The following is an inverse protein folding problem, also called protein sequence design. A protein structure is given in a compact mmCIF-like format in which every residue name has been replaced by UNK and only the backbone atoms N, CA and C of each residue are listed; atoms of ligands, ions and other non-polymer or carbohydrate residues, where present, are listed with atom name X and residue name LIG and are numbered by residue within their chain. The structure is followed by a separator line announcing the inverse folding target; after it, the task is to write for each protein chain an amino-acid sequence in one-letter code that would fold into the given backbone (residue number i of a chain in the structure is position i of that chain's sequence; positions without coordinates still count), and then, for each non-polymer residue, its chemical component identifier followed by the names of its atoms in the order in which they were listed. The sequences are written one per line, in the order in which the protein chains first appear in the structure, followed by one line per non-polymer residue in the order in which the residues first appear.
data_IF_921812601960
#
_entry.id   IF_921812601960
#
_cell.length_a   1.000
_cell.length_b   1.000
_cell.length_c   1.000
_cell.angle_alpha   90.00
_cell.angle_beta   90.00
_cell.angle_gamma   90.00
#
_symmetry.space_group_name_H-M   'P 1'
#
loop_
_entity.id
_entity.type
_entity.pdbx_description
1 polymer ?
#
# COMPACT_ATOMS: atom_id res chain seq x y z
N UNK A 1 67.77 3.54 46.91
CA UNK A 1 66.29 3.55 48.02
C UNK A 1 66.22 5.06 47.63
N UNK A 2 65.71 5.48 46.96
CA UNK A 2 64.53 6.73 46.47
C UNK A 2 63.45 6.57 46.20
N UNK A 3 62.73 7.35 47.29
CA UNK A 3 61.10 7.40 47.41
C UNK A 3 60.56 8.19 45.94
N UNK A 4 59.74 8.48 45.40
CA UNK A 4 59.32 9.60 44.65
C UNK A 4 58.07 10.18 45.46
N UNK A 5 58.37 11.46 44.91
CA UNK A 5 56.54 12.16 45.70
C UNK A 5 55.69 11.73 45.16
N UNK A 6 54.44 11.79 45.55
CA UNK A 6 53.11 11.70 45.35
C UNK A 6 52.51 12.80 44.49
N UNK A 7 52.15 12.84 43.79
CA UNK A 7 51.47 13.70 42.22
C UNK A 7 50.47 14.02 43.16
N UNK A 8 50.26 15.60 43.17
CA UNK A 8 49.17 15.99 43.82
C UNK A 8 47.47 16.23 42.51
N UNK A 9 46.84 15.38 42.49
CA UNK A 9 45.51 14.97 41.94
C UNK A 9 45.07 16.46 41.59
N UNK A 10 45.09 17.33 40.25
CA UNK A 10 44.74 18.71 40.34
C UNK A 10 43.10 18.88 40.33
N UNK A 11 42.70 19.41 41.44
CA UNK A 11 40.79 19.80 41.61
C UNK A 11 40.33 20.08 40.28
N UNK A 12 40.90 20.95 38.74
CA UNK A 12 40.45 21.47 37.88
C UNK A 12 39.79 19.96 37.24
N UNK A 13 40.23 18.94 37.18
CA UNK A 13 39.57 17.69 36.39
C UNK A 13 38.09 17.21 37.21
N UNK A 14 38.08 17.40 38.49
CA UNK A 14 37.08 17.13 39.21
C UNK A 14 35.54 18.48 39.01
N UNK A 15 36.39 19.53 38.69
CA UNK A 15 35.05 20.21 38.37
C UNK A 15 34.41 20.28 37.46
N UNK A 16 35.39 19.93 35.81
CA UNK A 16 34.80 18.97 34.78
C UNK A 16 33.68 18.14 34.86
N UNK A 17 33.86 17.33 35.54
CA UNK A 17 32.77 15.89 35.31
C UNK A 17 31.52 16.63 36.13
N UNK A 18 31.79 17.59 36.94
CA UNK A 18 29.90 17.47 37.47
C UNK A 18 28.90 18.50 36.27
N UNK A 19 29.10 18.87 34.96
CA UNK A 19 28.62 19.57 34.51
C UNK A 19 28.21 18.80 33.44
N UNK A 20 28.34 17.33 33.35
CA UNK A 20 27.91 16.48 32.14
C UNK A 20 26.58 16.00 33.12
N UNK A 21 25.85 16.60 33.83
CA UNK A 21 24.50 15.69 34.06
C UNK A 21 23.67 16.51 32.78
N UNK A 22 23.72 15.10 31.81
CA UNK A 22 22.68 14.91 30.85
C UNK A 22 21.03 14.90 31.55
N UNK A 23 20.77 16.57 31.01
CA UNK A 23 19.40 16.41 31.03
C UNK A 23 18.97 15.46 30.07
N UNK A 24 17.99 14.52 30.80
CA UNK A 24 17.38 13.76 29.47
C UNK A 24 16.11 15.06 28.97
N UNK A 25 16.86 15.28 27.64
CA UNK A 25 15.99 15.91 26.91
C UNK A 25 14.73 15.71 26.99
N UNK A 26 13.75 15.52 27.85
CA UNK A 26 12.28 15.73 27.37
C UNK A 26 11.97 16.78 26.31
N UNK A 27 12.27 16.98 25.24
CA UNK A 27 11.26 17.72 24.06
C UNK A 27 10.54 17.22 24.17
N UNK A 28 9.26 18.25 23.96
CA UNK A 28 7.82 17.84 23.97
C UNK A 28 7.07 16.55 23.43
N UNK A 29 7.02 15.52 23.84
CA UNK A 29 5.83 14.49 23.66
C UNK A 29 5.95 14.69 21.88
N UNK A 30 5.27 15.60 21.71
CA UNK A 30 4.87 16.24 19.95
C UNK A 30 6.16 16.32 19.16
N UNK A 31 7.37 16.91 19.59
CA UNK A 31 8.28 17.26 18.93
C UNK A 31 9.05 15.61 18.39
N UNK A 32 8.89 14.65 19.38
CA UNK A 32 9.44 13.25 19.15
C UNK A 32 8.35 12.54 18.46
N UNK A 33 6.80 12.51 18.14
CA UNK A 33 6.06 12.20 17.63
C UNK A 33 5.97 12.66 15.88
N UNK A 34 6.54 13.78 15.82
CA UNK A 34 6.34 14.46 14.38
C UNK A 34 7.29 13.95 13.84
N UNK A 35 8.66 13.91 14.55
CA UNK A 35 10.18 13.26 13.89
C UNK A 35 9.59 11.94 13.54
N UNK A 36 9.06 11.12 14.28
CA UNK A 36 8.56 9.46 14.22
C UNK A 36 7.77 9.94 12.53
N UNK A 37 7.03 10.73 12.51
CA UNK A 37 5.62 10.41 11.23
C UNK A 37 6.48 10.91 10.23
N UNK A 38 7.31 11.97 10.42
CA UNK A 38 8.33 12.24 9.04
C UNK A 38 8.90 11.36 8.83
N UNK A 39 9.47 10.22 9.76
CA UNK A 39 10.21 9.20 9.28
C UNK A 39 10.06 8.65 7.89
N UNK A 40 11.38 8.23 7.19
CA UNK A 40 10.88 7.57 5.72
C UNK A 40 10.86 5.89 6.54
N UNK A 41 9.86 5.29 5.57
CA UNK A 41 9.58 3.92 6.13
C UNK A 41 10.63 3.05 5.54
N UNK A 42 11.37 1.78 6.64
CA UNK A 42 12.23 0.96 5.72
C UNK A 42 11.39 0.01 5.45
N UNK A 43 11.96 -0.62 3.85
CA UNK A 43 11.35 -2.16 3.67
C UNK A 43 11.76 -3.42 4.13
N UNK A 44 11.15 -4.01 5.06
CA UNK A 44 11.58 -5.19 5.83
C UNK A 44 10.38 -6.29 5.33
N UNK A 45 10.53 -6.91 5.96
CA UNK A 45 9.61 -8.42 5.64
C UNK A 45 7.74 -8.07 6.39
N UNK A 46 8.29 -6.77 7.32
CA UNK A 46 7.29 -6.23 7.96
C UNK A 46 6.20 -5.50 6.61
N UNK A 47 6.87 -4.55 6.03
CA UNK A 47 6.45 -3.90 5.14
C UNK A 47 5.98 -4.77 3.58
N UNK A 48 6.40 -6.16 3.64
CA UNK A 48 6.36 -7.11 2.80
C UNK A 48 5.00 -7.57 3.35
N UNK A 49 5.14 -8.12 4.64
CA UNK A 49 3.59 -8.44 4.55
C UNK A 49 1.77 -7.86 4.63
N UNK A 50 2.37 -6.04 4.92
CA UNK A 50 1.79 -5.03 4.68
C UNK A 50 1.18 -5.30 3.06
N UNK A 51 2.33 -5.52 2.22
CA UNK A 51 1.60 -5.12 0.77
C UNK A 51 1.07 -6.34 0.37
N UNK A 52 1.21 -7.91 0.52
CA UNK A 52 0.65 -8.93 1.09
C UNK A 52 -1.01 -9.18 1.14
N UNK A 53 -1.13 -8.63 2.45
CA UNK A 53 -2.48 -8.07 3.18
C UNK A 53 -3.50 -7.36 2.13
N UNK A 54 -2.89 -6.09 1.61
CA UNK A 54 -3.10 -5.25 0.67
C UNK A 54 -4.36 -6.03 -0.64
N UNK A 55 -2.49 -6.86 -1.11
CA UNK A 55 -2.84 -8.12 -1.97
C UNK A 55 -3.85 -8.55 -2.22
N UNK A 56 -4.07 -9.32 -0.83
CA UNK A 56 -5.41 -9.94 -0.70
C UNK A 56 -6.66 -9.68 -0.38
N UNK A 57 -6.46 -8.36 0.25
CA UNK A 57 -7.98 -7.55 -0.04
C UNK A 57 -8.11 -6.99 -1.73
N UNK A 58 -7.03 -6.27 -2.52
CA UNK A 58 -7.46 -6.20 -3.42
C UNK A 58 -8.06 -7.65 -4.34
N UNK A 59 -7.75 -8.63 -3.99
CA UNK A 59 -8.21 -10.14 -4.83
C UNK A 59 -9.88 -10.25 -3.97
N UNK A 60 -9.88 -10.14 -3.14
CA UNK A 60 -11.42 -9.86 -2.16
C UNK A 60 -12.43 -8.76 -2.93
N UNK A 61 -11.93 -7.65 -3.59
CA UNK A 61 -12.93 -6.57 -3.90
C UNK A 61 -12.72 -7.03 -5.40
N UNK A 62 -12.24 -7.50 -6.20
CA UNK A 62 -12.16 -8.15 -7.95
C UNK A 62 -12.98 -8.78 -7.95
N UNK A 63 -13.19 -9.80 -6.95
CA UNK A 63 -14.16 -11.59 -7.11
C UNK A 63 -15.32 -10.70 -6.91
N UNK A 64 -15.57 -9.73 -6.33
CA UNK A 64 -17.23 -9.32 -6.11
C UNK A 64 -17.49 -7.99 -6.89
N UNK A 65 -16.57 -7.06 -7.04
CA UNK A 65 -17.02 -6.22 -8.55
C UNK A 65 -17.37 -6.43 -9.70
N UNK A 66 -16.80 -7.45 -10.17
CA UNK A 66 -16.82 -7.82 -11.55
C UNK A 66 -18.02 -8.76 -11.53
N UNK A 67 -18.83 -9.61 -10.76
CA UNK A 67 -20.23 -10.36 -10.75
C UNK A 67 -20.97 -9.00 -10.67
N UNK A 68 -21.12 -8.18 -9.55
CA UNK A 68 -21.76 -6.99 -9.51
C UNK A 68 -21.55 -6.06 -10.45
N UNK A 69 -20.88 -5.62 -11.37
CA UNK A 69 -21.21 -4.47 -12.03
C UNK A 69 -19.87 -4.87 -13.44
N UNK A 70 -19.46 -5.91 -13.77
CA UNK A 70 -18.79 -6.40 -14.75
C UNK A 70 -17.98 -5.48 -15.27
N UNK A 71 -16.85 -5.00 -14.09
CA UNK A 71 -15.80 -4.62 -13.98
C UNK A 71 -15.02 -4.68 -13.04
N UNK A 72 -13.86 -4.75 -12.84
CA UNK A 72 -12.58 -5.02 -11.90
C UNK A 72 -12.62 -3.48 -10.88
N UNK A 73 -12.11 -3.75 -10.11
CA UNK A 73 -11.90 -2.53 -9.46
C UNK A 73 -10.47 -1.85 -9.45
N UNK A 74 -9.86 -2.90 -9.66
CA UNK A 74 -8.12 -2.88 -9.84
C UNK A 74 -7.33 -3.46 -11.47
N UNK A 75 -7.75 -4.38 -11.83
CA UNK A 75 -7.88 -4.68 -13.06
C UNK A 75 -7.63 -4.35 -14.50
N UNK A 76 -7.50 -2.83 -14.23
CA UNK A 76 -7.67 -2.20 -15.75
C UNK A 76 -6.85 -2.80 -17.20
N UNK A 77 -6.32 -3.28 -17.20
CA UNK A 77 -6.09 -3.95 -18.58
C UNK A 77 -7.37 -4.76 -19.24
N UNK A 78 -8.18 -5.55 -18.36
CA UNK A 78 -9.24 -5.91 -18.48
C UNK A 78 -10.57 -5.28 -19.11
N UNK A 79 -10.98 -4.02 -18.30
CA UNK A 79 -12.07 -2.93 -18.46
C UNK A 79 -11.33 -2.03 -19.45
N UNK A 80 -9.49 -1.77 -19.89
CA UNK A 80 -9.94 -0.79 -20.85
C UNK A 80 -9.78 -1.80 -22.22
N UNK A 81 -9.77 -2.85 -22.00
CA UNK A 81 -10.60 -3.76 -23.38
C UNK A 81 -11.80 -3.97 -23.40
N UNK A 82 -12.41 -4.23 -22.68
CA UNK A 82 -14.30 -4.04 -22.01
C UNK A 82 -14.38 -2.84 -22.49
N UNK A 83 -13.92 -1.50 -22.38
CA UNK A 83 -14.13 -0.11 -22.72
C UNK A 83 -13.97 -0.31 -24.16
N UNK A 84 -12.84 -0.44 -25.05
CA UNK A 84 -12.91 -0.44 -26.61
C UNK A 84 -13.85 -0.98 -26.83
N UNK A 85 -13.97 -2.39 -26.69
CA UNK A 85 -15.04 -3.21 -27.37
C UNK A 85 -16.51 -2.81 -27.29
N UNK A 86 -17.09 -2.08 -25.93
CA UNK A 86 -18.18 -1.38 -25.66
C UNK A 86 -18.40 -0.21 -26.60
N UNK A 87 -17.10 0.36 -27.16
CA UNK A 87 -17.10 1.56 -27.79
C UNK A 87 -17.77 1.15 -29.21
N UNK A 88 -17.48 0.23 -30.09
CA UNK A 88 -17.13 -0.45 -31.08
C UNK A 88 -18.64 -0.32 -31.62
N UNK A 89 -20.09 -0.38 -30.92
CA UNK A 89 -21.37 -0.55 -30.77
C UNK A 89 -21.73 -2.02 -30.41
N UNK A 90 -21.05 -3.06 -29.88
CA UNK A 90 -21.39 -4.30 -29.77
C UNK A 90 -21.73 -4.38 -28.48
N UNK A 91 -23.23 -4.14 -28.25
CA UNK A 91 -23.71 -3.83 -26.81
C UNK A 91 -24.86 -5.00 -26.72
N UNK A 92 -24.23 -6.38 -27.35
CA UNK A 92 -25.32 -7.21 -27.78
C UNK A 92 -25.11 -8.58 -26.61
N UNK A 93 -23.35 -7.97 -26.10
CA UNK A 93 -22.93 -8.96 -24.71
C UNK A 93 -23.53 -8.31 -23.41
N UNK A 94 -24.10 -8.66 -22.80
CA UNK A 94 -24.31 -8.36 -21.56
C UNK A 94 -23.35 -8.26 -20.70
N UNK A 95 -22.26 -8.22 -20.78
CA UNK A 95 -21.13 -8.26 -19.65
C UNK A 95 -20.44 -6.66 -20.28
N UNK A 96 -21.26 -5.47 -20.85
CA UNK A 96 -20.34 -5.01 -21.17
C UNK A 96 -21.25 -3.64 -20.66
N UNK A 97 -21.09 -3.09 -19.65
CA UNK A 97 -21.41 -1.81 -19.26
C UNK A 97 -20.58 -0.77 -19.28
N UNK A 98 -20.87 -0.02 -20.05
CA UNK A 98 -19.71 1.61 -20.37
C UNK A 98 -19.59 2.22 -19.49
N UNK A 99 -20.86 2.71 -18.68
CA UNK A 99 -20.58 3.39 -17.70
C UNK A 99 -19.76 2.98 -16.49
N UNK A 100 -20.08 1.67 -16.32
CA UNK A 100 -18.98 1.36 -15.01
C UNK A 100 -17.34 0.90 -15.26
N UNK A 101 -17.52 0.48 -16.33
CA UNK A 101 -16.16 0.13 -16.81
C UNK A 101 -15.10 1.60 -17.18
N UNK A 102 -15.53 2.45 -17.72
CA UNK A 102 -15.36 4.01 -17.88
C UNK A 102 -14.97 4.77 -16.15
N UNK A 103 -16.10 4.31 -15.49
CA UNK A 103 -15.85 5.40 -14.11
C UNK A 103 -14.83 3.92 -13.04
N UNK A 104 -14.53 3.14 -13.23
CA UNK A 104 -13.64 2.09 -12.87
C UNK A 104 -11.92 2.57 -13.17
N UNK A 105 -12.01 2.68 -14.37
CA UNK A 105 -10.83 2.88 -15.36
C UNK A 105 -10.56 4.62 -14.65
N UNK A 106 -11.47 5.74 -14.84
CA UNK A 106 -11.20 6.87 -14.67
C UNK A 106 -11.23 7.17 -13.17
N UNK A 107 -11.81 6.54 -11.80
CA UNK A 107 -11.55 6.75 -10.87
C UNK A 107 -10.02 5.81 -10.55
N UNK A 108 -9.99 4.94 -11.34
CA UNK A 108 -8.32 4.49 -10.87
C UNK A 108 -7.22 5.05 -10.83
N UNK A 109 -6.99 5.48 -12.55
CA UNK A 109 -6.28 6.68 -12.63
C UNK A 109 -6.07 8.03 -12.31
N UNK A 110 -7.29 8.71 -11.61
CA UNK A 110 -7.78 9.92 -10.46
C UNK A 110 -6.93 9.17 -9.61
N UNK A 111 -7.20 7.89 -8.73
CA UNK A 111 -6.53 7.96 -7.68
C UNK A 111 -5.08 7.85 -7.50
N UNK A 112 -4.58 6.98 -8.58
CA UNK A 112 -2.74 7.23 -8.57
C UNK A 112 -2.50 8.16 -8.98
N UNK A 113 -3.19 9.08 -10.04
CA UNK A 113 -2.69 10.29 -10.12
C UNK A 113 -2.55 11.55 -9.45
N UNK A 114 -3.54 11.25 -8.61
CA UNK A 114 -4.09 12.14 -7.40
C UNK A 114 -2.52 11.99 -6.41
N UNK A 115 -2.50 10.47 -5.67
CA UNK A 115 -1.83 9.91 -4.87
C UNK A 115 -0.30 10.15 -5.25
N UNK A 116 0.11 10.01 -6.74
CA UNK A 116 1.17 9.42 -7.23
C UNK A 116 1.48 11.37 -6.79
N UNK A 117 0.89 12.32 -7.38
CA UNK A 117 1.70 13.78 -6.76
C UNK A 117 1.90 14.74 -6.11
N UNK A 118 0.88 14.18 -5.09
CA UNK A 118 0.72 14.15 -3.78
C UNK A 118 2.00 13.73 -3.06
N UNK A 119 2.22 12.52 -3.47
CA UNK A 119 3.56 12.10 -2.89
C UNK A 119 4.75 12.57 -3.33
N UNK A 120 5.07 13.12 -4.80
CA UNK A 120 5.97 14.10 -4.86
C UNK A 120 6.55 15.36 -4.03
N UNK A 121 5.12 15.89 -3.62
CA UNK A 121 5.18 17.06 -2.68
C UNK A 121 5.57 17.01 -1.19
N UNK A 122 5.28 15.62 -0.99
CA UNK A 122 4.97 15.53 0.37
C UNK A 122 6.41 14.66 0.75
N UNK A 123 6.62 13.54 -0.54
CA UNK A 123 7.57 12.50 -0.04
C UNK A 123 6.95 10.79 0.20
N UNK A 124 7.09 10.38 -0.76
CA UNK A 124 6.02 9.53 -1.10
C UNK A 124 6.64 8.32 0.09
N UNK A 125 7.87 8.11 0.58
CA UNK A 125 8.00 7.36 1.62
C UNK A 125 8.16 7.37 2.80
N UNK A 126 7.36 8.67 3.19
CA UNK A 126 7.32 9.53 4.61
C UNK A 126 6.31 8.53 5.37
N UNK A 127 6.39 8.07 6.41
CA UNK A 127 5.05 7.62 6.81
C UNK A 127 3.58 7.74 7.48
N UNK A 128 3.70 9.27 7.98
CA UNK A 128 2.45 10.20 7.78
C UNK A 128 1.62 9.89 6.16
N UNK A 129 2.66 9.95 5.14
CA UNK A 129 2.24 10.07 4.23
C UNK A 129 1.25 8.72 3.74
N UNK A 130 1.69 7.76 4.25
CA UNK A 130 1.72 6.39 3.74
C UNK A 130 0.51 5.98 4.86
N UNK A 131 0.08 6.39 6.01
CA UNK A 131 -1.02 6.31 6.94
C UNK A 131 -2.12 7.07 6.42
N UNK A 132 -1.93 8.54 5.93
CA UNK A 132 -2.86 9.02 5.31
C UNK A 132 -3.54 8.53 4.22
N UNK A 133 -2.65 7.92 2.92
CA UNK A 133 -3.00 7.95 1.63
C UNK A 133 -3.95 6.39 2.19
N UNK A 134 -3.55 5.66 2.94
CA UNK A 134 -4.42 4.08 3.03
C UNK A 134 -5.28 4.10 4.25
N UNK A 135 -5.26 5.57 4.91
CA UNK A 135 -6.68 5.55 5.97
C UNK A 135 -7.62 6.21 5.33
N UNK A 136 -7.43 6.81 4.26
CA UNK A 136 -8.48 7.30 3.17
C UNK A 136 -8.65 6.14 2.24
N UNK A 137 -8.29 5.50 1.78
CA UNK A 137 -8.62 4.42 0.70
C UNK A 137 -9.51 3.25 2.08
N UNK A 138 -9.16 3.22 3.10
CA UNK A 138 -9.74 2.58 3.62
C UNK A 138 -11.27 2.98 3.92
N UNK A 139 -11.55 3.92 4.49
CA UNK A 139 -12.41 5.02 4.48
C UNK A 139 -13.25 5.12 3.26
N UNK A 140 -12.65 4.96 1.91
CA UNK A 140 -13.48 4.54 0.86
C UNK A 140 -14.20 3.31 0.27
N UNK A 141 -13.35 2.20 0.78
CA UNK A 141 -13.84 1.18 1.21
C UNK A 141 -14.46 0.86 2.03
N UNK A 142 -14.98 1.32 3.18
CA UNK A 142 -16.00 1.60 4.12
C UNK A 142 -17.18 2.22 2.99
N UNK A 143 -17.48 2.96 2.77
CA UNK A 143 -18.01 3.92 2.25
C UNK A 143 -18.21 2.82 1.13
N UNK A 144 -18.08 1.98 0.16
CA UNK A 144 -18.70 1.16 -0.70
C UNK A 144 -19.38 0.33 -0.19
N UNK A 145 -18.50 -0.25 0.96
CA UNK A 145 -19.71 -1.46 1.85
C UNK A 145 -20.72 -1.06 2.17
N UNK A 146 -20.81 0.09 2.93
CA UNK A 146 -22.11 1.28 3.66
C UNK A 146 -23.05 0.76 2.49
N UNK A 147 -22.92 1.53 1.07
CA UNK A 147 -23.68 2.02 -0.04
C UNK A 147 -24.09 0.92 -0.38
N UNK A 148 -23.51 -0.26 -0.31
CA UNK A 148 -24.14 -1.60 -1.06
C UNK A 148 -25.21 -2.30 0.13
N UNK A 149 -24.71 -2.18 1.50
CA UNK A 149 -24.98 -2.65 2.32
C UNK A 149 -26.69 -2.28 2.71
N UNK A 150 -26.91 -0.75 2.47
CA UNK A 150 -27.69 0.26 2.89
C UNK A 150 -28.74 0.29 1.44
N UNK A 151 -28.46 0.86 -0.04
CA UNK A 151 -29.37 0.22 -1.15
C UNK A 151 -29.28 -0.74 -2.22
N UNK A 152 -28.39 -1.67 -1.36
CA UNK A 152 -28.20 -3.28 -2.46
C UNK A 152 -27.47 -3.00 -3.43
N UNK A 153 -27.18 -4.05 -4.11
CA UNK A 153 -26.68 -4.13 -5.28
C UNK A 153 -27.69 -4.38 -6.75
N UNK A 154 -27.20 -3.36 -7.43
CA UNK A 154 -27.97 -2.94 -8.38
C UNK A 154 -26.81 -2.93 -9.90
N UNK A 155 -26.84 -3.44 -10.95
CA UNK A 155 -25.49 -3.63 -12.17
C UNK A 155 -25.15 -2.27 -12.68
N UNK A 156 -26.57 -1.46 -12.58
CA UNK A 156 -26.87 0.12 -13.41
C UNK A 156 -27.26 0.76 -11.95
N UNK A 157 -26.70 2.05 -12.66
CA UNK A 157 -27.63 3.13 -11.66
C UNK A 157 -26.66 4.15 -10.73
N UNK A 158 -27.14 5.27 -9.99
CA UNK A 158 -25.80 6.16 -8.87
C UNK A 158 -25.39 5.45 -8.09
N UNK A 159 -25.91 4.08 -7.51
CA UNK A 159 -25.24 3.45 -6.57
C UNK A 159 -24.02 2.84 -6.75
N UNK A 160 -24.38 1.95 -7.76
CA UNK A 160 -23.57 1.30 -8.53
C UNK A 160 -21.92 1.93 -9.10
N UNK A 161 -22.30 3.17 -9.54
CA UNK A 161 -21.97 4.29 -10.22
C UNK A 161 -20.65 4.56 -8.58
N UNK A 162 -21.15 4.73 -7.54
CA UNK A 162 -20.55 5.45 -6.15
C UNK A 162 -19.79 4.17 -5.86
N UNK A 163 -20.43 3.12 -5.49
CA UNK A 163 -19.41 2.09 -4.62
C UNK A 163 -17.98 1.76 -6.11
N UNK A 164 -18.48 1.42 -7.38
CA UNK A 164 -17.12 1.60 -8.37
C UNK A 164 -16.35 2.49 -8.46
N UNK A 165 -16.82 4.09 -8.13
CA UNK A 165 -16.02 5.42 -7.94
C UNK A 165 -14.97 5.27 -6.79
N UNK A 166 -15.19 4.92 -5.55
CA UNK A 166 -14.99 4.92 -4.17
C UNK A 166 -13.40 3.47 -4.59
N UNK A 167 -14.09 1.92 -4.69
CA UNK A 167 -13.39 1.08 -5.09
C UNK A 167 -12.35 1.38 -6.06
N UNK A 168 -12.15 1.51 -6.85
CA UNK A 168 -11.62 1.94 -8.27
C UNK A 168 -10.47 3.13 -7.91
N UNK A 169 -10.78 3.89 -7.51
CA UNK A 169 -9.90 5.42 -6.97
C UNK A 169 -8.88 4.52 -5.27
N UNK A 170 -9.69 4.00 -4.56
CA UNK A 170 -8.96 3.54 -3.53
C UNK A 170 -7.66 2.56 -4.02
N UNK A 171 -8.32 1.55 -4.92
CA UNK A 171 -7.18 0.90 -5.73
C UNK A 171 -6.19 1.57 -6.72
N UNK A 172 -6.76 2.24 -7.29
CA UNK A 172 -5.28 3.21 -8.01
C UNK A 172 -4.54 3.62 -7.58
N UNK A 173 -4.83 4.37 -6.30
CA UNK A 173 -4.17 5.24 -4.93
C UNK A 173 -3.25 3.92 -4.66
N UNK A 174 -3.74 3.00 -3.97
CA UNK A 174 -2.80 1.86 -3.26
C UNK A 174 -1.88 1.20 -4.31
N UNK A 175 -2.32 1.00 -5.56
CA UNK A 175 -1.11 0.75 -6.20
C UNK A 175 0.28 1.64 -6.87
N UNK A 176 -0.08 2.57 -6.95
CA UNK A 176 0.63 3.84 -6.54
C UNK A 176 1.63 4.18 -5.40
N UNK A 177 0.27 3.91 -4.12
CA UNK A 177 1.10 4.04 -3.06
C UNK A 177 2.20 2.88 -2.70
N UNK A 178 1.96 1.87 -2.95
CA UNK A 178 2.74 0.44 -2.87
C UNK A 178 3.84 0.59 -3.60
N UNK A 179 4.68 1.11 -4.79
CA UNK A 179 5.96 1.55 -5.45
C UNK A 179 6.35 2.75 -4.57
N UNK A 180 6.32 3.35 -3.47
CA UNK A 180 6.98 3.91 -2.63
C UNK A 180 7.94 2.77 -1.97
N UNK A 181 7.17 1.40 -1.76
CA UNK A 181 7.80 0.65 -0.67
C UNK A 181 8.91 0.38 -1.52
N UNK A 182 9.16 0.26 -2.79
CA UNK A 182 10.47 0.21 -3.77
C UNK A 182 10.54 -1.80 -3.73
N UNK A 183 9.43 -2.11 -3.32
CA UNK A 183 9.20 -3.42 -3.74
C UNK A 183 8.19 -3.85 -4.93
N UNK A 184 9.22 -3.63 -5.96
CA UNK A 184 8.37 -4.01 -7.47
C UNK A 184 7.39 -5.18 -7.53
N UNK A 185 8.33 -6.08 -6.98
CA UNK A 185 7.32 -7.77 -7.01
C UNK A 185 6.10 -7.59 -6.78
N UNK A 186 5.58 -6.93 -5.93
CA UNK A 186 4.41 -7.04 -5.13
C UNK A 186 3.58 -5.61 -5.68
N UNK A 187 2.56 -5.43 -6.65
CA UNK A 187 2.25 -4.13 -6.90
C UNK A 187 0.85 -3.93 -6.60
N UNK A 188 0.37 -5.24 -5.90
CA UNK A 188 -0.68 -5.25 -5.05
C UNK A 188 -2.83 -5.17 -5.75
N UNK A 189 -1.95 -5.19 -7.24
CA UNK A 189 -3.01 -5.88 -8.11
C UNK A 189 -2.41 -6.09 -9.86
N UNK A 190 -1.63 -5.70 -9.85
CA UNK A 190 -1.38 -6.55 -11.12
C UNK A 190 -0.40 -7.34 -11.53
N UNK A 191 -0.76 -8.90 -11.90
CA UNK A 191 -0.23 -10.03 -11.70
C UNK A 191 0.38 -10.66 -13.14
N UNK A 192 0.06 -9.98 -14.01
CA UNK A 192 1.21 -10.09 -15.72
C UNK A 192 2.19 -9.79 -15.46
N UNK A 193 3.14 -9.16 -15.05
CA UNK A 193 4.33 -9.03 -14.60
C UNK A 193 4.97 -10.19 -13.70
N UNK A 194 4.31 -10.19 -12.96
CA UNK A 194 4.11 -11.20 -11.79
C UNK A 194 4.50 -12.26 -11.97
N UNK A 195 4.23 -13.11 -13.06
CA UNK A 195 3.86 -14.33 -13.70
C UNK A 195 5.39 -14.67 -14.36
N UNK A 196 5.02 -13.47 -15.53
CA UNK A 196 5.92 -13.51 -16.65
C UNK A 196 7.75 -13.23 -15.97
N UNK A 197 7.91 -12.64 -14.90
CA UNK A 197 9.17 -12.24 -14.26
C UNK A 197 9.43 -13.43 -13.25
N UNK A 198 8.67 -14.23 -12.71
CA UNK A 198 8.22 -15.83 -12.28
C UNK A 198 9.08 -16.79 -13.19
N UNK A 199 8.27 -16.81 -13.62
CA UNK A 199 8.85 -18.16 -15.03
C UNK A 199 9.93 -17.69 -15.90
N UNK A 200 10.62 -16.63 -16.20
CA UNK A 200 11.72 -16.44 -16.87
C UNK A 200 12.80 -16.12 -15.67
N UNK A 201 12.38 -15.92 -14.35
CA UNK A 201 13.89 -16.16 -13.67
C UNK A 201 14.73 -16.70 -13.34
N UNK A 202 15.97 -16.38 -13.85
CA UNK A 202 16.95 -17.51 -14.10
C UNK A 202 17.67 -18.25 -12.78
N UNK A 203 17.12 -17.55 -11.93
CA UNK A 203 17.21 -17.97 -10.41
C UNK A 203 16.29 -18.73 -9.53
N UNK A 204 15.00 -18.88 -10.77
CA UNK A 204 13.99 -19.83 -10.12
C UNK A 204 13.86 -20.77 -9.00
N UNK A 205 14.79 -21.41 -9.30
CA UNK A 205 14.90 -22.91 -8.44
C UNK A 205 16.16 -23.13 -7.22
N UNK A 206 16.74 -21.32 -6.80
CA UNK A 206 17.48 -21.34 -5.99
C UNK A 206 17.37 -20.78 -5.14
N UNK A 207 17.45 -21.31 -3.25
CA UNK A 207 16.98 -21.59 -2.29
C UNK A 207 16.89 -20.15 -1.88
N UNK A 208 17.70 -19.59 -2.37
CA UNK A 208 18.23 -17.88 -1.51
C UNK A 208 17.71 -16.62 -2.71
N UNK A 209 16.15 -16.16 -3.09
CA UNK A 209 15.78 -15.30 -3.96
C UNK A 209 14.85 -15.09 -3.38
N UNK A 210 15.02 -13.51 -2.78
CA UNK A 210 14.21 -12.75 -1.98
C UNK A 210 12.55 -12.45 -3.54
N UNK A 211 13.49 -11.31 -4.28
CA UNK A 211 12.40 -11.36 -5.13
C UNK A 211 11.30 -12.11 -5.97
N UNK A 212 12.18 -13.69 -6.45
CA UNK A 212 10.85 -14.80 -6.65
C UNK A 212 10.28 -15.25 -5.09
N UNK A 213 10.63 -14.88 -4.14
CA UNK A 213 9.82 -15.71 -3.13
C UNK A 213 8.43 -14.26 -2.96
N UNK A 214 8.86 -13.06 -3.03
CA UNK A 214 7.99 -11.95 -3.06
C UNK A 214 7.07 -12.15 -4.45
N UNK A 215 7.68 -12.26 -5.32
CA UNK A 215 6.63 -12.60 -6.59
C UNK A 215 5.60 -13.88 -6.21
N UNK A 216 6.03 -14.89 -5.77
CA UNK A 216 5.09 -16.35 -5.33
C UNK A 216 4.25 -16.07 -4.56
N UNK A 217 4.62 -15.28 -2.90
CA UNK A 217 3.62 -14.51 -2.29
C UNK A 217 2.54 -13.59 -2.73
N UNK A 218 3.12 -12.96 -3.48
CA UNK A 218 2.01 -11.74 -4.24
C UNK A 218 1.45 -12.57 -4.99
N UNK A 219 1.12 -13.77 -5.92
CA UNK A 219 0.22 -14.52 -7.01
C UNK A 219 -0.76 -15.38 -6.07
N UNK A 220 0.10 -15.85 -4.89
CA UNK A 220 -1.06 -16.74 -4.13
C UNK A 220 -1.72 -15.80 -3.07
N UNK A 221 -0.82 -14.68 -3.14
CA UNK A 221 -2.15 -13.79 -1.85
C UNK A 221 -3.20 -13.20 -2.97
N UNK A 222 -2.98 -12.77 -4.02
CA UNK A 222 -3.87 -11.89 -4.26
C UNK A 222 -4.68 -13.61 -5.20
N UNK A 223 -4.48 -14.73 -5.40
CA UNK A 223 -5.60 -15.87 -5.43
C UNK A 223 -5.88 -16.34 -4.36
N UNK A 224 -5.87 -16.32 -3.26
CA UNK A 224 -6.76 -16.48 -1.61
C UNK A 224 -7.44 -15.09 -1.60
N UNK A 225 -7.09 -14.43 -2.11
CA UNK A 225 -8.31 -13.07 -1.73
C UNK A 225 -9.38 -13.28 -2.71
N UNK A 226 -9.25 -13.67 -3.96
CA UNK A 226 -10.02 -13.38 -4.97
C UNK A 226 -11.05 -15.11 -4.66
N UNK A 227 -10.33 -16.05 -4.11
CA UNK A 227 -11.22 -17.17 -3.61
C UNK A 227 -12.13 -16.79 -2.39
N UNK A 228 -11.14 -16.55 -1.07
CA UNK A 228 -11.96 -16.19 -0.45
C UNK A 228 -13.60 -14.90 -0.96
N UNK A 229 -12.97 -13.82 -1.24
CA UNK A 229 -13.97 -13.07 -2.66
C UNK A 229 -15.28 -13.51 -2.90
N UNK A 230 -14.75 -14.77 -3.57
CA UNK A 230 -16.07 -15.68 -4.83
C UNK A 230 -16.34 -16.57 -3.23
N UNK A 231 -16.02 -17.06 -2.24
CA UNK A 231 -16.94 -17.57 -1.07
C UNK A 231 -17.29 -17.04 -0.77
N UNK A 232 -17.42 -15.44 -0.53
CA UNK A 232 -18.35 -14.95 0.52
C UNK A 232 -19.40 -14.39 -0.47
N UNK A 233 -18.94 -14.20 -1.42
CA UNK A 233 -20.00 -13.48 -2.39
C UNK A 233 -21.18 -14.75 -3.03
N UNK A 234 -20.65 -16.13 -2.83
CA UNK A 234 -21.65 -17.40 -2.94
C UNK A 234 -22.37 -17.47 -2.06
N UNK A 235 -21.56 -17.47 -0.66
CA UNK A 235 -22.75 -18.04 0.37
C UNK A 235 -22.94 -16.85 1.67
N UNK A 236 -22.24 -15.57 1.23
CA UNK A 236 -22.98 -14.16 2.13
C UNK A 236 -23.26 -13.16 1.59
N UNK A 237 -22.66 -11.92 1.32
CA UNK A 237 -22.98 -11.37 0.22
C UNK A 237 -21.73 -10.25 -0.28
N UNK A 238 -21.54 -9.66 -1.27
CA UNK A 238 -20.56 -8.27 -1.77
C UNK A 238 -20.56 -7.66 -1.21
N UNK A 239 -21.23 -6.75 0.45
CA UNK A 239 -21.68 -5.91 0.93
C UNK A 239 -20.57 -6.24 1.90
N UNK A 240 -20.66 -7.37 2.60
CA UNK A 240 -19.72 -8.39 3.32
C UNK A 240 -18.39 -8.29 3.02
N UNK A 241 -18.26 -8.83 1.96
CA UNK A 241 -16.46 -9.44 1.04
C UNK A 241 -16.33 -8.07 1.40
N UNK A 242 -16.63 -6.97 0.79
CA UNK A 242 -16.14 -5.79 0.34
C UNK A 242 -16.02 -4.83 1.71
N UNK A 243 -16.57 -4.71 3.02
CA UNK A 243 -16.29 -5.04 4.41
C UNK A 243 -15.32 -5.52 5.26
N UNK A 244 -14.84 -6.71 4.85
CA UNK A 244 -13.88 -7.68 5.22
C UNK A 244 -12.88 -7.07 5.03
N UNK A 245 -12.49 -6.73 3.38
CA UNK A 245 -11.33 -6.11 2.69
C UNK A 245 -11.15 -4.94 3.51
N UNK A 246 -12.64 -3.81 3.78
CA UNK A 246 -11.93 -3.03 4.36
C UNK A 246 -11.08 -2.91 6.02
N UNK A 247 -11.78 -3.95 6.78
CA UNK A 247 -11.14 -4.50 7.27
C UNK A 247 -9.50 -4.93 7.61
N UNK A 248 -8.93 -5.83 6.24
CA UNK A 248 -8.09 -5.55 6.25
C UNK A 248 -7.11 -4.58 5.63
N UNK A 249 -7.77 -3.55 5.34
CA UNK A 249 -7.10 -2.44 4.88
C UNK A 249 -6.43 -1.10 6.16
N UNK A 250 -7.82 -1.41 6.97
CA UNK A 250 -7.35 -0.68 8.37
C UNK A 250 -6.57 -1.17 9.35
N UNK A 251 -6.27 -2.82 9.35
CA UNK A 251 -5.37 -3.67 10.07
C UNK A 251 -3.84 -2.98 9.50
N UNK A 252 -3.49 -2.62 7.87
CA UNK A 252 -2.77 -2.04 7.57
C UNK A 252 -2.21 -1.00 8.28
N UNK A 253 -3.65 0.04 8.00
CA UNK A 253 -3.57 1.18 8.51
C UNK A 253 -2.74 1.37 9.68
N UNK A 254 -2.67 0.58 10.81
CA UNK A 254 -2.31 0.30 12.12
C UNK A 254 -1.01 0.04 12.02
N UNK A 255 -0.92 -1.17 11.36
CA UNK A 255 1.00 -1.83 10.64
C UNK A 255 1.52 -0.86 10.27
N UNK A 256 0.96 -0.33 9.53
CA UNK A 256 1.72 1.51 9.14
C UNK A 256 2.44 2.30 10.20
N UNK A 257 1.62 2.39 11.03
CA UNK A 257 2.10 3.28 12.39
C UNK A 257 3.27 2.77 13.10
N UNK A 258 3.77 1.22 13.05
CA UNK A 258 4.91 0.27 13.66
C UNK A 258 5.92 0.32 12.66
N UNK A 259 5.84 0.70 11.14
CA UNK A 259 7.05 0.70 10.40
C UNK A 259 8.66 1.11 11.03
N UNK A 260 9.42 0.59 10.62
CA UNK A 260 11.01 0.56 11.10
C UNK A 260 11.48 2.05 10.05
N UNK A 261 12.26 3.47 10.82
CA UNK A 261 12.31 3.91 9.75
C UNK A 261 13.68 3.68 9.14
N UNK A 262 13.83 3.91 7.71
CA UNK A 262 15.27 3.65 6.84
C UNK A 262 16.17 4.25 7.61
N UNK A 263 17.26 3.79 7.45
CA UNK A 263 18.24 4.55 7.36
C UNK A 263 18.59 5.66 6.53
N UNK A 264 18.44 6.67 5.86
CA UNK A 264 19.09 7.68 5.30
C UNK A 264 19.95 7.42 4.55
N UNK A 265 20.01 6.69 3.32
CA UNK A 265 21.44 6.29 2.68
C UNK A 265 21.76 8.14 2.53
N UNK A 266 22.99 8.48 3.04
CA UNK A 266 23.40 9.59 2.58
C UNK A 266 23.59 9.38 0.99
N UNK A 267 22.81 9.79 0.25
CA UNK A 267 23.64 10.30 -1.17
C UNK A 267 24.59 11.25 -1.36
N UNK A 268 25.83 9.90 -1.39
CA UNK A 268 26.65 11.17 -1.18
C UNK A 268 26.95 11.98 -2.54
N UNK A 269 27.80 12.65 -2.11
CA UNK A 269 28.31 13.75 -3.33
C UNK A 269 28.96 13.17 -4.64
N UNK A 270 28.65 12.71 -5.37
CA UNK A 270 29.11 12.26 -6.93
C UNK A 270 28.75 13.38 -8.13
N UNK A 271 28.49 14.80 -7.35
CA UNK A 271 28.71 15.62 -8.35
C UNK A 271 30.10 16.33 -7.88
N UNK A 272 31.22 16.15 -8.62
CA UNK A 272 32.36 16.58 -8.20
C UNK A 272 33.59 15.66 -8.55
N UNK A 273 33.23 15.32 -9.67
CA UNK A 273 34.21 14.56 -10.30
C UNK A 273 34.12 13.50 -11.81
N UNK A 274 33.63 14.51 -12.99
CA UNK A 274 34.01 14.32 -14.15
C UNK A 274 34.01 15.54 -14.94
#
# INVERSE_FOLDING_TARGET
MRIRPAERKNGSQVRRRALKGGSATFGPSWERLWKYLKGSVRVDLYAEIELLLLTFCTGIQDATTFPDYHCFASNQTGNTIMLAIAATGMHEIDLFVPANIGTSLGFFLLGGWSVGQLGHLIGPQKRLWLILSNFVQTGMTFGAAALQYHFGVTLEGTCAIGVIALLAFASGAQVVMSRAFSCNEISTAMATAAFVDLLVDPYLLQANNRPRTRRVFFLISLFLGALSGGVMYVRASSALAIFISGVGKAIVTVMLLFNRVGKQEKSEEVVGMV
#
